data_IF_939772061926
#
_entry.id   IF_939772061926
#
_cell.length_a   1.000
_cell.length_b   1.000
_cell.length_c   1.000
_cell.angle_alpha   90.00
_cell.angle_beta   90.00
_cell.angle_gamma   90.00
#
_symmetry.space_group_name_H-M   'P 1'
#
loop_
_entity.id
_entity.type
_entity.pdbx_description
1 polymer ?
#
# COMPACT_ATOMS: atom_id res chain seq x y z
N UNK A 1 19.15 -62.86 -17.87
CA UNK A 1 19.66 -61.09 -18.56
C UNK A 1 18.24 -60.83 -18.48
N UNK A 2 17.80 -60.13 -17.40
CA UNK A 2 17.10 -58.98 -17.53
C UNK A 2 17.95 -57.76 -16.78
N UNK A 3 17.83 -56.23 -17.19
CA UNK A 3 18.45 -55.18 -16.81
C UNK A 3 17.09 -54.16 -17.12
N UNK A 4 16.35 -54.16 -15.44
CA UNK A 4 15.80 -53.07 -15.03
C UNK A 4 16.42 -51.82 -15.38
N UNK A 5 15.48 -50.98 -16.05
CA UNK A 5 15.92 -49.40 -16.14
C UNK A 5 14.60 -48.49 -15.37
N UNK A 6 15.25 -48.25 -14.21
CA UNK A 6 15.31 -47.09 -13.64
C UNK A 6 14.36 -46.08 -14.11
N UNK A 7 13.11 -45.28 -13.91
CA UNK A 7 12.57 -44.59 -13.14
C UNK A 7 13.65 -43.33 -13.27
N UNK A 8 13.79 -42.29 -13.70
CA UNK A 8 14.16 -40.73 -12.84
C UNK A 8 12.69 -40.23 -13.31
N UNK A 9 12.17 -39.85 -11.87
CA UNK A 9 11.37 -38.76 -11.86
C UNK A 9 12.14 -36.54 -12.08
N UNK A 10 11.08 -36.69 -13.13
CA UNK A 10 11.49 -35.19 -13.22
C UNK A 10 10.39 -34.29 -12.81
N UNK A 11 10.79 -34.18 -11.51
CA UNK A 11 10.32 -32.89 -10.36
C UNK A 11 10.48 -31.46 -11.32
N UNK A 12 9.46 -30.84 -11.59
CA UNK A 12 9.09 -29.64 -11.68
C UNK A 12 7.46 -28.85 -12.71
N UNK A 13 6.28 -29.02 -11.95
CA UNK A 13 5.72 -28.01 -12.86
C UNK A 13 4.90 -28.31 -11.18
N UNK A 14 5.12 -26.98 -10.45
CA UNK A 14 3.94 -26.99 -9.03
C UNK A 14 3.34 -25.64 -9.28
N UNK A 15 2.53 -26.10 -10.00
CA UNK A 15 1.05 -24.66 -9.54
C UNK A 15 1.86 -23.00 -9.34
N UNK A 16 1.76 -22.51 -10.81
CA UNK A 16 1.27 -21.78 -11.31
C UNK A 16 -0.57 -21.95 -11.24
N UNK A 17 -1.11 -21.11 -10.24
CA UNK A 17 -2.39 -20.97 -10.43
C UNK A 17 -2.38 -19.89 -10.69
N UNK A 18 -4.22 -20.38 -12.38
CA UNK A 18 -4.25 -19.74 -13.07
C UNK A 18 -5.47 -18.47 -12.91
N UNK A 19 -5.37 -17.38 -11.96
CA UNK A 19 -5.49 -16.76 -11.48
C UNK A 19 -5.46 -15.20 -11.13
N UNK A 20 -4.25 -14.97 -11.75
CA UNK A 20 -3.63 -13.76 -11.61
C UNK A 20 -3.46 -12.83 -13.04
N UNK A 21 -4.44 -12.86 -14.04
CA UNK A 21 -4.19 -12.41 -15.01
C UNK A 21 -4.93 -11.82 -15.76
N UNK A 22 -6.17 -11.52 -15.05
CA UNK A 22 -7.65 -11.33 -15.74
C UNK A 22 -7.64 -9.47 -15.74
N UNK A 23 -6.90 -8.93 -15.39
CA UNK A 23 -7.36 -7.57 -15.12
C UNK A 23 -6.05 -6.37 -15.75
N UNK A 24 -5.84 -6.51 -16.95
CA UNK A 24 -5.66 -5.91 -17.65
C UNK A 24 -5.59 -5.28 -18.80
N UNK A 25 -6.70 -4.96 -18.50
CA UNK A 25 -7.48 -4.28 -20.29
C UNK A 25 -7.15 -3.03 -20.38
N UNK A 26 -6.19 -2.35 -20.16
CA UNK A 26 -6.22 -0.95 -20.61
C UNK A 26 -7.18 -0.20 -21.25
N UNK A 27 -7.99 0.11 -20.25
CA UNK A 27 -9.12 0.72 -21.15
C UNK A 27 -9.12 2.55 -21.06
N UNK A 28 -9.31 2.74 -21.95
CA UNK A 28 -9.98 4.38 -22.48
C UNK A 28 -10.63 5.18 -21.66
N UNK A 29 -11.54 4.24 -21.51
CA UNK A 29 -12.71 4.90 -20.41
C UNK A 29 -11.98 5.37 -19.24
N UNK A 30 -12.71 6.83 -18.69
CA UNK A 30 -12.42 7.04 -17.80
C UNK A 30 -11.42 8.20 -17.64
N UNK A 31 -10.16 7.97 -18.40
CA UNK A 31 -9.23 9.08 -18.84
C UNK A 31 -10.08 10.57 -18.51
N UNK A 32 -10.66 10.80 -19.06
CA UNK A 32 -11.30 12.37 -19.09
C UNK A 32 -11.79 13.02 -17.61
N UNK A 33 -11.56 12.03 -16.77
CA UNK A 33 -11.47 12.07 -15.38
C UNK A 33 -10.93 12.60 -14.36
N UNK A 34 -9.57 12.05 -15.05
CA UNK A 34 -8.27 12.08 -14.13
C UNK A 34 -8.04 14.05 -14.29
N UNK A 35 -7.06 14.25 -13.07
CA UNK A 35 -5.91 15.19 -13.61
C UNK A 35 -5.43 14.97 -14.60
N UNK A 36 -4.88 16.24 -15.34
CA UNK A 36 -3.98 16.23 -16.23
C UNK A 36 -3.18 16.29 -15.97
N UNK A 37 -2.31 15.06 -15.67
CA UNK A 37 -1.15 14.59 -15.32
C UNK A 37 -0.27 13.34 -15.98
N UNK A 38 0.55 13.44 -16.32
CA UNK A 38 1.01 12.27 -17.02
C UNK A 38 1.40 10.90 -16.53
N UNK A 39 1.95 10.82 -15.06
CA UNK A 39 1.78 9.66 -14.58
C UNK A 39 0.51 8.98 -14.19
N UNK A 40 -0.30 9.85 -13.82
CA UNK A 40 -1.73 9.16 -13.67
C UNK A 40 -2.36 8.89 -15.08
N UNK A 41 -2.44 9.39 -15.99
CA UNK A 41 -2.75 9.14 -17.03
C UNK A 41 -2.31 7.64 -17.49
N UNK A 42 -0.85 7.95 -17.72
CA UNK A 42 0.22 6.32 -17.75
C UNK A 42 -0.15 5.31 -17.10
N UNK A 43 -0.83 5.37 -15.45
CA UNK A 43 -0.90 4.45 -14.56
C UNK A 43 -2.38 3.83 -14.84
N UNK A 44 -3.03 5.16 -15.24
CA UNK A 44 -4.71 4.09 -15.65
C UNK A 44 -4.32 3.68 -17.07
N UNK A 45 -3.62 3.65 -17.71
CA UNK A 45 -3.75 3.35 -19.15
C UNK A 45 -2.80 1.69 -19.51
N UNK A 46 -1.43 2.07 -18.52
CA UNK A 46 -0.63 1.04 -18.77
C UNK A 46 -0.64 0.37 -18.01
N UNK A 47 -0.24 -1.22 -18.02
CA UNK A 47 0.17 -2.00 -17.04
C UNK A 47 0.82 -2.51 -16.63
N UNK A 48 2.12 -1.79 -16.59
CA UNK A 48 3.28 -1.42 -16.28
C UNK A 48 3.77 0.31 -16.46
N UNK A 49 3.05 1.23 -15.78
CA UNK A 49 3.47 2.97 -15.85
C UNK A 49 5.11 3.08 -15.87
N UNK A 50 5.63 2.25 -15.24
CA UNK A 50 7.13 2.71 -14.89
C UNK A 50 8.01 2.36 -15.80
N UNK A 51 7.23 1.23 -16.50
CA UNK A 51 8.18 0.96 -17.99
C UNK A 51 8.00 2.01 -18.60
N UNK A 52 7.16 2.18 -18.87
CA UNK A 52 6.38 3.02 -19.99
C UNK A 52 6.31 4.55 -19.43
N UNK A 53 6.82 4.92 -18.70
CA UNK A 53 7.62 5.97 -18.41
C UNK A 53 9.02 6.58 -18.74
N UNK A 54 9.76 5.20 -18.68
CA UNK A 54 11.04 5.21 -18.29
C UNK A 54 11.46 5.36 -20.18
N UNK A 55 10.60 4.51 -21.28
CA UNK A 55 10.45 4.69 -22.36
C UNK A 55 10.42 6.07 -22.81
N UNK A 56 8.98 6.78 -22.56
CA UNK A 56 9.16 8.27 -22.77
C UNK A 56 10.34 9.50 -21.98
N UNK A 57 10.86 8.42 -21.43
CA UNK A 57 12.34 9.13 -20.96
C UNK A 57 11.72 10.40 -20.07
N UNK A 58 10.50 10.22 -19.25
CA UNK A 58 10.31 10.92 -18.09
C UNK A 58 11.06 10.86 -16.70
N UNK A 59 11.21 11.97 -15.85
CA UNK A 59 11.98 12.42 -15.06
C UNK A 59 12.04 10.83 -13.94
N UNK A 60 13.11 10.34 -13.08
CA UNK A 60 13.43 9.33 -11.95
C UNK A 60 12.34 9.27 -10.91
N UNK A 61 11.71 10.74 -10.86
CA UNK A 61 11.00 10.88 -9.33
C UNK A 61 9.36 10.71 -10.36
N UNK A 62 8.98 10.79 -11.22
CA UNK A 62 7.77 10.43 -12.51
C UNK A 62 8.02 8.79 -12.55
N UNK A 63 9.37 8.25 -12.63
CA UNK A 63 9.03 6.49 -12.95
C UNK A 63 8.69 6.12 -11.60
N UNK A 64 9.12 6.09 -10.53
CA UNK A 64 9.32 5.78 -9.01
C UNK A 64 7.71 6.00 -8.72
N UNK A 65 7.29 6.99 -8.81
CA UNK A 65 5.77 7.87 -8.65
C UNK A 65 4.76 6.60 -9.12
N UNK A 66 5.13 6.59 -10.59
CA UNK A 66 4.19 5.43 -11.68
C UNK A 66 4.55 4.06 -11.02
N UNK A 67 5.66 3.74 -10.48
CA UNK A 67 6.20 2.48 -10.08
C UNK A 67 5.30 2.05 -8.61
N UNK A 68 5.23 3.10 -7.25
CA UNK A 68 5.07 2.94 -6.44
C UNK A 68 3.21 3.27 -6.72
N UNK A 69 2.83 3.56 -7.29
CA UNK A 69 0.99 3.81 -7.80
C UNK A 69 0.82 2.27 -8.57
N UNK A 70 1.85 1.89 -9.74
CA UNK A 70 1.53 0.72 -10.05
C UNK A 70 1.48 -0.47 -9.12
N UNK A 71 2.38 -1.15 -8.83
CA UNK A 71 2.58 -1.78 -7.48
C UNK A 71 0.97 -1.80 -6.92
N UNK A 72 0.06 -1.03 -6.28
CA UNK A 72 -0.87 -0.66 -5.24
C UNK A 72 -2.36 -0.14 -5.40
N UNK A 73 -2.37 0.26 -6.96
CA UNK A 73 -3.73 0.30 -7.92
C UNK A 73 -4.32 -0.55 -8.20
N UNK A 74 -4.38 -1.64 -7.58
CA UNK A 74 -5.21 -3.04 -7.55
C UNK A 74 -6.16 -3.31 -6.25
N UNK A 75 -5.37 -3.04 -5.17
CA UNK A 75 -5.53 -3.31 -3.85
C UNK A 75 -5.81 -1.98 -3.10
N UNK A 76 -7.46 -2.39 -2.73
CA UNK A 76 -7.60 -1.51 -1.65
C UNK A 76 -8.16 -1.48 -0.77
N UNK A 77 -8.27 -1.17 0.58
CA UNK A 77 -8.85 -1.38 2.00
C UNK A 77 -10.45 -1.30 1.78
N UNK A 78 -11.20 -1.78 2.57
CA UNK A 78 -12.65 -2.26 3.01
C UNK A 78 -12.90 -0.91 3.62
N UNK A 79 -13.64 0.09 2.95
CA UNK A 79 -13.91 1.37 3.67
C UNK A 79 -14.64 1.20 5.09
N UNK A 80 -15.60 0.07 5.40
CA UNK A 80 -15.90 -0.25 6.45
C UNK A 80 -14.57 -0.73 7.61
N UNK A 81 -13.66 -0.90 7.82
CA UNK A 81 -12.97 -1.75 8.45
C UNK A 81 -11.70 -0.35 8.47
N UNK A 82 -12.25 0.95 9.54
CA UNK A 82 -11.19 2.01 9.92
C UNK A 82 -9.76 1.70 9.76
N UNK A 83 -9.46 0.55 10.77
CA UNK A 83 -8.24 -0.16 10.94
C UNK A 83 -7.27 -0.03 9.70
N UNK A 84 -7.72 -0.80 8.53
CA UNK A 84 -7.24 -1.74 7.65
C UNK A 84 -7.18 0.11 6.67
N UNK A 85 -7.89 0.83 6.75
CA UNK A 85 -7.85 2.20 5.75
C UNK A 85 -6.68 3.25 6.94
N UNK A 86 -6.45 3.11 7.80
CA UNK A 86 -5.35 3.59 8.39
C UNK A 86 -4.15 3.01 7.65
N UNK A 87 -4.13 1.84 8.30
CA UNK A 87 -2.69 0.72 7.77
C UNK A 87 -2.68 1.28 6.21
N UNK A 88 -3.62 1.11 5.10
CA UNK A 88 -3.32 1.55 3.71
C UNK A 88 -2.92 3.01 3.78
N UNK A 89 -2.97 4.31 4.65
CA UNK A 89 -2.58 5.54 4.05
C UNK A 89 -1.27 5.39 5.17
N UNK A 90 -0.64 4.54 5.91
CA UNK A 90 0.46 4.48 6.76
C UNK A 90 1.32 4.04 5.63
N UNK A 91 1.03 3.07 4.70
CA UNK A 91 1.76 2.28 4.24
C UNK A 91 1.76 2.53 2.71
N UNK A 92 1.06 3.49 1.91
CA UNK A 92 0.68 4.07 0.82
C UNK A 92 1.59 5.67 1.00
N UNK A 93 1.19 5.76 1.90
CA UNK A 93 2.16 7.53 2.43
C UNK A 93 1.82 8.41 1.13
N UNK A 94 2.49 9.09 0.65
CA UNK A 94 2.31 10.38 -0.31
C UNK A 94 1.51 9.94 -1.42
N UNK A 95 1.47 9.13 -2.12
CA UNK A 95 0.92 8.00 -3.14
C UNK A 95 -0.98 7.71 -3.07
N UNK A 96 -1.46 8.31 -1.75
CA UNK A 96 -2.31 8.31 -1.30
C UNK A 96 -3.92 8.74 -2.61
N UNK A 97 -3.52 9.86 -2.76
CA UNK A 97 -4.20 11.06 -3.41
C UNK A 97 -4.27 10.42 -4.91
N UNK A 98 -2.99 10.01 -5.21
CA UNK A 98 -3.22 9.47 -6.88
C UNK A 98 -3.85 8.20 -6.96
N UNK A 99 -3.88 6.89 -5.78
CA UNK A 99 -4.61 5.90 -5.91
C UNK A 99 -6.03 6.43 -5.79
N UNK A 100 -6.50 7.37 -5.05
CA UNK A 100 -7.30 8.23 -4.99
C UNK A 100 -8.47 8.38 -6.14
N UNK A 101 -7.62 9.73 -7.16
CA UNK A 101 -7.93 9.83 -8.00
C UNK A 101 -7.86 8.00 -9.34
N UNK A 102 -6.97 7.54 -9.29
CA UNK A 102 -7.07 6.52 -10.01
C UNK A 102 -8.37 5.69 -9.94
N UNK A 103 -9.03 5.18 -8.79
CA UNK A 103 -9.78 4.47 -8.48
C UNK A 103 -11.47 5.64 -8.53
N UNK A 104 -11.48 7.02 -8.76
CA UNK A 104 -12.29 7.93 -8.88
C UNK A 104 -12.85 7.71 -10.35
N UNK A 105 -11.74 7.59 -11.65
CA UNK A 105 -11.72 7.70 -12.77
C UNK A 105 -12.06 6.25 -13.39
N UNK A 106 -12.23 5.03 -12.14
CA UNK A 106 -12.94 3.82 -12.49
C UNK A 106 -14.42 3.71 -13.07
N UNK A 107 -14.90 3.14 -13.57
CA UNK A 107 -16.55 3.12 -13.96
C UNK A 107 -17.27 2.97 -12.88
N UNK A 108 -17.79 3.13 -12.62
CA UNK A 108 -18.70 2.73 -11.07
C UNK A 108 -18.80 1.08 -10.64
N UNK A 109 -18.90 0.47 -11.62
CA UNK A 109 -19.21 -1.05 -11.83
C UNK A 109 -17.87 -1.86 -11.21
N UNK A 110 -16.60 -1.18 -11.04
CA UNK A 110 -15.60 -1.51 -10.97
C UNK A 110 -14.84 -0.88 -9.72
N UNK A 111 -15.51 -0.31 -9.13
CA UNK A 111 -14.80 0.64 -8.04
C UNK A 111 -15.30 -0.67 -6.62
N UNK A 112 -14.10 -1.30 -6.40
CA UNK A 112 -14.27 -2.29 -5.23
C UNK A 112 -14.83 -1.86 -4.10
N UNK A 113 -14.64 -1.22 -3.54
CA UNK A 113 -14.78 -0.15 -2.22
C UNK A 113 -15.73 1.25 -2.18
N UNK A 114 -17.04 1.32 -2.86
CA UNK A 114 -17.62 2.54 -2.66
C UNK A 114 -17.44 3.83 -1.38
N UNK A 115 -16.97 4.78 -1.15
CA UNK A 115 -16.97 5.55 -0.45
C UNK A 115 -15.77 5.68 0.31
N UNK A 116 -14.65 4.89 0.15
CA UNK A 116 -13.17 4.92 0.36
C UNK A 116 -12.57 6.42 0.64
N UNK A 117 -12.69 7.13 -0.58
CA UNK A 117 -12.41 8.33 -0.61
C UNK A 117 -13.03 9.32 0.51
N UNK A 118 -14.43 8.95 1.09
CA UNK A 118 -15.22 9.79 1.89
C UNK A 118 -14.39 9.53 3.55
N UNK A 119 -14.03 8.08 3.80
CA UNK A 119 -13.83 7.76 4.39
C UNK A 119 -12.29 8.00 5.23
N UNK A 120 -11.27 8.12 4.00
CA UNK A 120 -9.84 8.68 4.11
C UNK A 120 -9.85 10.22 4.37
N UNK A 121 -10.85 10.98 3.80
CA UNK A 121 -10.95 12.59 4.29
C UNK A 121 -11.14 12.46 5.66
N UNK A 122 -12.05 11.88 5.94
CA UNK A 122 -12.44 11.58 7.89
C UNK A 122 -11.48 11.25 8.23
N UNK A 123 -10.59 10.15 8.24
CA UNK A 123 -9.29 10.08 8.74
C UNK A 123 -8.62 11.08 8.91
N UNK A 124 -8.31 11.91 7.60
CA UNK A 124 -7.06 12.90 7.92
C UNK A 124 -7.90 14.25 8.53
N UNK A 125 -9.34 14.42 8.36
CA UNK A 125 -9.75 15.13 9.15
C UNK A 125 -9.85 15.50 10.48
N UNK A 126 -9.90 14.59 11.42
CA UNK A 126 -9.63 13.88 12.55
C UNK A 126 -8.02 13.66 12.86
N UNK A 127 -7.65 14.32 12.30
CA UNK A 127 -5.86 14.48 12.14
C UNK A 127 -5.51 12.56 13.42
N UNK A 128 -6.25 11.22 12.41
CA UNK A 128 -5.57 10.56 13.15
C UNK A 128 -3.63 9.80 13.08
N UNK A 129 -3.31 9.45 13.99
CA UNK A 129 -1.54 8.83 13.93
C UNK A 129 -1.85 7.74 12.53
N UNK A 130 -0.86 8.22 11.95
CA UNK A 130 -0.59 7.24 10.54
C UNK A 130 0.65 7.00 10.50
N UNK A 131 1.73 7.51 10.47
CA UNK A 131 3.14 7.62 11.13
C UNK A 131 3.52 7.65 12.43
N UNK A 132 4.83 6.45 12.33
CA UNK A 132 6.01 6.82 13.73
C UNK A 132 6.06 8.03 14.65
N UNK A 133 6.34 9.31 13.40
CA UNK A 133 6.04 11.02 13.87
C UNK A 133 5.26 10.95 14.80
N UNK A 134 3.72 10.78 14.38
CA UNK A 134 1.94 10.79 14.70
C UNK A 134 2.62 9.96 16.59
N UNK A 135 2.94 9.22 16.77
CA UNK A 135 3.16 8.77 18.23
C UNK A 135 3.25 9.74 18.87
N UNK A 136 2.60 9.77 20.54
CA UNK A 136 2.87 10.30 21.59
C UNK A 136 4.27 10.38 22.45
N UNK A 137 4.91 9.40 22.10
CA UNK A 137 6.17 9.17 22.39
C UNK A 137 7.31 9.21 21.55
N UNK A 138 8.35 9.41 21.69
CA UNK A 138 9.77 8.94 21.02
C UNK A 138 10.73 7.99 21.24
N UNK A 139 12.17 7.92 20.17
CA UNK A 139 12.94 7.04 20.59
C UNK A 139 13.29 7.41 21.89
N UNK A 140 13.57 8.56 22.17
CA UNK A 140 14.37 8.75 23.61
C UNK A 140 13.08 8.59 24.71
N UNK A 141 12.37 8.42 24.74
CA UNK A 141 11.08 7.91 25.78
C UNK A 141 11.04 6.38 25.84
N UNK A 142 11.39 5.44 24.48
CA UNK A 142 11.60 4.11 24.55
C UNK A 142 12.86 3.88 25.26
N UNK A 143 14.57 4.70 24.94
CA UNK A 143 15.42 4.23 25.69
C UNK A 143 15.60 4.83 27.12
N UNK A 144 14.92 5.79 27.46
CA UNK A 144 14.43 5.73 29.07
C UNK A 144 13.93 4.51 30.00
N UNK A 145 12.77 3.77 28.70
CA UNK A 145 11.79 2.81 28.99
C UNK A 145 12.63 2.00 28.86
N UNK A 146 13.82 1.42 28.67
CA UNK A 146 14.92 0.33 28.71
C UNK A 146 15.18 -0.55 27.35
N UNK A 147 14.19 0.14 26.52
CA UNK A 147 14.68 -0.15 24.64
C UNK A 147 15.97 -0.30 24.54
N UNK A 148 16.53 -1.16 24.41
CA UNK A 148 18.21 -1.50 23.47
C UNK A 148 18.07 -0.20 22.33
N UNK A 149 18.95 0.44 22.12
CA UNK A 149 19.50 1.42 21.30
C UNK A 149 19.87 0.72 19.86
N UNK A 150 19.52 1.29 18.43
CA UNK A 150 19.36 1.04 17.55
C UNK A 150 18.05 -0.01 16.79
N UNK A 151 18.30 -0.97 16.37
CA UNK A 151 16.84 -1.66 15.35
C UNK A 151 15.69 -1.52 16.16
N UNK A 152 15.90 -2.30 17.70
CA UNK A 152 14.40 -2.24 18.44
C UNK A 152 14.25 -1.53 18.64
N UNK A 153 14.79 -0.39 18.90
CA UNK A 153 13.59 0.85 18.96
C UNK A 153 12.61 0.90 17.77
N UNK A 154 13.21 1.19 16.51
CA UNK A 154 12.35 0.82 15.33
C UNK A 154 11.63 0.20 15.28
N UNK A 155 11.76 -1.07 15.66
CA UNK A 155 10.81 -2.19 15.72
C UNK A 155 9.74 -2.13 17.18
N UNK A 156 10.01 -1.78 18.21
CA UNK A 156 9.67 -1.14 19.14
C UNK A 156 8.48 -0.03 18.52
N UNK A 157 8.53 0.83 17.79
CA UNK A 157 7.68 2.08 17.11
C UNK A 157 7.22 1.49 16.53
N UNK A 158 7.29 0.70 15.28
CA UNK A 158 6.69 0.32 14.35
C UNK A 158 5.26 -0.74 15.02
N UNK A 159 5.57 -1.53 16.08
CA UNK A 159 4.69 -2.38 16.85
C UNK A 159 3.73 -1.31 17.60
N UNK A 160 4.66 -0.51 18.19
CA UNK A 160 3.47 0.81 18.48
C UNK A 160 2.20 0.96 18.12
N UNK A 161 3.01 1.92 16.44
CA UNK A 161 2.07 2.17 15.13
C UNK A 161 1.08 1.75 14.96
N UNK A 162 1.37 0.06 14.79
CA UNK A 162 0.42 -1.38 14.67
C UNK A 162 -0.58 -1.13 15.53
N UNK A 163 -1.09 -0.90 16.65
CA UNK A 163 -1.61 -1.08 17.98
C UNK A 163 -2.54 0.41 17.66
N UNK A 164 -1.63 1.83 17.42
CA UNK A 164 -2.55 2.87 17.33
C UNK A 164 -3.33 2.61 16.07
N UNK A 165 -3.30 2.50 15.19
CA UNK A 165 -3.33 2.09 13.48
C UNK A 165 -4.93 1.32 13.89
N UNK A 166 -4.58 0.42 14.48
CA UNK A 166 -5.86 -0.48 15.33
C UNK A 166 -7.22 0.88 16.10
N UNK A 167 -6.52 1.37 17.19
CA UNK A 167 -7.57 2.19 17.76
C UNK A 167 -6.43 3.87 18.00
N UNK A 168 -7.16 4.85 17.61
CA UNK A 168 -6.12 6.15 17.30
C UNK A 168 -6.48 6.73 19.22
N UNK A 169 -7.42 6.19 19.77
CA UNK A 169 -7.35 6.68 20.81
C UNK A 169 -5.78 6.72 21.66
N UNK A 170 -5.45 5.19 21.41
CA UNK A 170 -4.20 4.76 22.19
C UNK A 170 -3.32 5.34 22.15
N UNK A 171 -3.38 6.26 21.48
CA UNK A 171 -1.82 7.30 21.06
C UNK A 171 -1.66 8.22 22.35
N UNK A 172 -1.44 7.50 23.61
CA UNK A 172 -1.24 8.76 25.00
C UNK A 172 0.15 8.13 25.34
N UNK A 173 0.60 8.97 26.01
CA UNK A 173 2.08 8.29 25.97
C UNK A 173 2.20 8.11 27.22
N UNK A 174 1.16 7.42 28.46
CA UNK A 174 0.80 6.77 29.43
C UNK A 174 0.83 4.98 28.69
N UNK A 175 -0.21 5.38 27.71
CA UNK A 175 -0.62 3.81 27.58
C UNK A 175 0.94 2.95 26.13
N UNK A 176 1.25 4.04 25.47
CA UNK A 176 1.98 3.69 24.52
C UNK A 176 3.34 2.95 25.56
N UNK A 177 3.94 3.57 26.47
CA UNK A 177 5.28 3.30 27.72
C UNK A 177 4.26 1.98 28.33
N UNK A 178 3.51 1.64 28.78
CA UNK A 178 3.37 0.39 29.48
C UNK A 178 3.11 -0.68 28.35
N UNK A 179 3.19 -0.45 27.00
CA UNK A 179 2.95 -1.69 26.19
C UNK A 179 4.70 -1.58 25.25
N UNK A 180 5.64 -1.41 26.06
CA UNK A 180 6.94 -1.24 25.58
C UNK A 180 8.00 -2.20 26.06
#
# INVERSE_FOLDING_TARGET
>A
MPLNHSSRTRSAESCASPCAFALAASSVAGVDRLPRDPVLITAHLASDPASLLTRLKCSNKEIERGRAIGQRRDTYPDAKHLPTVRRWLSEVGEYADDLLALLSARPASRIPHPGLAKVVASIRAAKDPLHVKDLAVTGDDLLAAGVRPGPDVGAALERLLAEVLEDPTRNTRAYLLSHV
#
